data_IF_446563915570
#
_entry.id   IF_446563915570
#
_cell.length_a   1.000
_cell.length_b   1.000
_cell.length_c   1.000
_cell.angle_alpha   90.00
_cell.angle_beta   90.00
_cell.angle_gamma   90.00
#
_symmetry.space_group_name_H-M   'P 1'
#
loop_
_entity.id
_entity.type
_entity.pdbx_description
1 polymer ?
#
# COMPACT_ATOMS: atom_id res chain seq x y z
N UNK A 1 -27.71 -48.96 -10.05
CA UNK A 1 -27.10 -47.93 -8.83
C UNK A 1 -27.33 -46.70 -8.97
N UNK A 2 -28.45 -46.18 -8.21
CA UNK A 2 -28.65 -44.99 -7.70
C UNK A 2 -28.16 -43.59 -7.17
N UNK A 3 -27.94 -42.54 -7.50
CA UNK A 3 -26.92 -41.84 -7.49
C UNK A 3 -27.02 -40.32 -6.40
N UNK A 4 -26.19 -40.95 -5.33
CA UNK A 4 -26.16 -40.06 -4.17
C UNK A 4 -26.32 -38.75 -4.24
N UNK A 5 -27.34 -38.36 -3.93
CA UNK A 5 -28.10 -36.47 -4.21
C UNK A 5 -26.98 -35.64 -3.44
N UNK A 6 -26.04 -34.83 -4.69
CA UNK A 6 -25.15 -33.97 -4.26
C UNK A 6 -25.74 -32.93 -3.49
N UNK A 7 -25.12 -33.03 -1.95
CA UNK A 7 -25.33 -31.93 -1.14
C UNK A 7 -24.75 -30.97 -1.47
N UNK A 8 -25.68 -29.54 -1.76
CA UNK A 8 -25.51 -28.61 -2.30
C UNK A 8 -24.81 -27.63 -0.91
N UNK A 9 -23.32 -26.99 -1.02
CA UNK A 9 -23.23 -26.68 -0.01
C UNK A 9 -24.14 -25.31 0.70
N UNK A 10 -24.32 -25.06 1.93
CA UNK A 10 -25.23 -24.27 2.61
C UNK A 10 -24.60 -23.06 2.40
N UNK A 11 -25.11 -21.82 1.81
CA UNK A 11 -24.74 -20.62 1.81
C UNK A 11 -24.97 -19.79 2.98
N UNK A 12 -24.61 -19.91 3.91
CA UNK A 12 -24.15 -19.18 5.12
C UNK A 12 -24.41 -17.78 4.99
N UNK A 13 -25.12 -17.04 4.90
CA UNK A 13 -24.90 -15.50 4.98
C UNK A 13 -25.30 -14.87 6.56
N UNK A 14 -24.17 -14.04 6.57
CA UNK A 14 -23.75 -13.90 8.21
C UNK A 14 -24.61 -12.52 8.24
N UNK A 15 -25.87 -12.25 9.04
CA UNK A 15 -26.59 -11.39 9.25
C UNK A 15 -26.11 -10.37 10.29
N UNK A 16 -25.46 -10.86 11.36
CA UNK A 16 -24.97 -9.77 12.49
C UNK A 16 -23.17 -10.08 12.27
N UNK A 17 -22.78 -9.10 12.71
CA UNK A 17 -21.27 -9.57 13.75
C UNK A 17 -21.44 -9.69 14.58
N UNK A 18 -20.46 -11.21 15.31
CA UNK A 18 -20.11 -11.25 17.02
C UNK A 18 -19.17 -10.36 17.13
N UNK A 19 -18.64 -10.98 18.33
CA UNK A 19 -16.97 -10.71 19.09
C UNK A 19 -15.81 -11.21 17.95
N UNK A 20 -16.22 -12.67 17.35
CA UNK A 20 -15.24 -13.10 16.85
C UNK A 20 -15.12 -12.81 15.45
N UNK A 21 -16.14 -12.41 14.65
CA UNK A 21 -16.50 -11.55 13.70
C UNK A 21 -15.44 -10.27 13.45
N UNK A 22 -15.46 -9.65 14.94
CA UNK A 22 -14.58 -8.14 14.94
C UNK A 22 -13.02 -8.59 15.37
N UNK A 23 -12.97 -9.96 15.61
CA UNK A 23 -11.41 -9.95 15.47
C UNK A 23 -10.85 -10.53 14.39
N UNK A 24 -11.81 -11.46 13.70
CA UNK A 24 -11.00 -11.39 12.25
C UNK A 24 -10.88 -10.37 11.47
N UNK A 25 -11.89 -9.54 11.70
CA UNK A 25 -12.22 -8.46 11.12
C UNK A 25 -11.13 -7.35 11.03
N UNK A 26 -10.68 -6.72 12.40
CA UNK A 26 -9.12 -6.18 12.95
C UNK A 26 -8.11 -6.96 12.56
N UNK A 27 -7.73 -8.65 12.38
CA UNK A 27 -6.56 -9.28 11.57
C UNK A 27 -6.82 -8.96 10.68
N UNK A 28 -7.57 -9.15 9.64
CA UNK A 28 -7.62 -9.27 8.20
C UNK A 28 -7.54 -7.30 7.77
N UNK A 29 -7.82 -6.68 8.55
CA UNK A 29 -7.14 -5.48 8.15
C UNK A 29 -5.90 -5.18 8.35
N UNK A 30 -5.19 -5.71 9.22
CA UNK A 30 -3.57 -5.76 9.93
C UNK A 30 -2.89 -6.36 8.56
N UNK A 31 -3.63 -7.37 7.53
CA UNK A 31 -3.11 -7.90 7.01
C UNK A 31 -2.81 -9.20 6.85
N UNK A 32 -3.19 -9.86 7.75
CA UNK A 32 -3.30 -11.49 8.18
C UNK A 32 -3.94 -12.56 7.16
N UNK A 33 -3.05 -13.59 7.03
CA UNK A 33 -4.00 -14.27 6.04
C UNK A 33 -5.03 -15.15 6.85
N UNK A 34 -5.98 -15.96 6.13
CA UNK A 34 -6.91 -16.67 6.44
C UNK A 34 -6.24 -18.00 7.50
N UNK A 35 -4.95 -18.76 6.68
CA UNK A 35 -4.63 -19.27 7.50
C UNK A 35 -4.26 -19.14 9.38
N UNK A 36 -3.85 -17.67 9.24
CA UNK A 36 -3.18 -17.27 10.54
C UNK A 36 -4.17 -16.80 11.80
N UNK A 37 -5.54 -16.55 10.92
CA UNK A 37 -6.48 -16.23 11.81
C UNK A 37 -7.31 -17.14 12.44
N UNK A 38 -7.47 -18.27 11.08
CA UNK A 38 -7.49 -19.76 11.71
C UNK A 38 -6.86 -19.98 12.60
N UNK A 39 -5.74 -20.25 12.48
CA UNK A 39 -4.65 -20.78 13.91
C UNK A 39 -5.22 -19.72 15.35
N UNK A 40 -4.76 -18.23 15.14
CA UNK A 40 -5.37 -17.38 16.24
C UNK A 40 -6.51 -17.81 17.06
N UNK A 41 -7.60 -18.16 15.85
CA UNK A 41 -9.00 -18.11 16.64
C UNK A 41 -9.23 -19.37 17.33
N UNK A 42 -8.52 -20.60 16.79
CA UNK A 42 -9.04 -21.72 16.78
C UNK A 42 -10.15 -22.23 16.14
N UNK A 43 -10.21 -21.63 14.52
CA UNK A 43 -11.32 -22.10 13.74
C UNK A 43 -10.68 -22.47 12.55
N UNK A 44 -11.21 -23.27 11.48
CA UNK A 44 -10.56 -24.00 10.47
C UNK A 44 -10.67 -22.36 9.48
N UNK A 45 -10.03 -22.52 8.30
CA UNK A 45 -9.65 -21.85 7.45
C UNK A 45 -11.08 -21.19 6.85
N UNK A 46 -11.92 -22.54 6.47
CA UNK A 46 -12.97 -22.22 6.06
C UNK A 46 -13.89 -21.41 6.34
N UNK A 47 -13.94 -21.53 7.80
CA UNK A 47 -14.88 -20.75 8.25
C UNK A 47 -14.50 -19.19 8.11
N UNK A 48 -13.08 -19.06 8.54
CA UNK A 48 -12.40 -17.72 8.24
C UNK A 48 -13.42 -17.19 6.72
N UNK A 49 -13.36 -18.08 5.62
CA UNK A 49 -13.54 -17.73 3.91
C UNK A 49 -14.70 -17.47 4.51
N UNK A 50 -15.69 -17.86 4.86
CA UNK A 50 -17.18 -17.43 4.59
C UNK A 50 -16.98 -16.47 5.59
N UNK A 51 -16.34 -16.04 6.73
CA UNK A 51 -16.80 -14.56 7.26
C UNK A 51 -16.12 -13.47 6.35
N UNK A 52 -14.86 -13.53 5.70
CA UNK A 52 -14.76 -12.66 5.06
C UNK A 52 -16.06 -12.40 3.77
N UNK A 53 -15.99 -13.63 3.22
CA UNK A 53 -17.07 -13.41 1.69
C UNK A 53 -18.42 -12.97 1.86
N UNK A 54 -18.65 -12.73 3.53
CA UNK A 54 -20.09 -12.40 3.62
C UNK A 54 -20.25 -10.90 3.31
N UNK A 55 -21.38 -10.11 3.09
CA UNK A 55 -21.52 -8.89 2.47
C UNK A 55 -21.73 -8.20 3.92
N UNK A 56 -22.18 -8.48 4.94
CA UNK A 56 -21.93 -7.60 5.83
C UNK A 56 -19.91 -6.93 6.31
N UNK A 57 -19.73 -8.20 6.09
CA UNK A 57 -18.22 -8.01 6.60
C UNK A 57 -17.35 -7.59 5.50
N UNK A 58 -17.57 -7.59 4.11
CA UNK A 58 -16.95 -6.87 3.01
C UNK A 58 -17.41 -4.97 3.47
N UNK A 59 -18.94 -4.66 3.35
CA UNK A 59 -18.88 -3.08 3.53
C UNK A 59 -18.42 -2.33 4.70
N UNK A 60 -18.35 -3.32 5.88
CA UNK A 60 -17.38 -2.72 7.61
C UNK A 60 -16.13 -3.08 6.88
N UNK A 61 -15.35 -3.71 6.23
CA UNK A 61 -14.21 -3.60 6.04
C UNK A 61 -14.04 -1.98 4.99
N UNK A 62 -14.70 -2.21 3.81
CA UNK A 62 -15.00 -1.17 3.06
C UNK A 62 -14.95 0.50 4.14
N UNK A 63 -15.83 0.21 5.00
CA UNK A 63 -15.52 1.92 5.97
C UNK A 63 -14.37 1.52 6.40
N UNK A 64 -13.82 0.67 6.93
CA UNK A 64 -12.14 0.50 7.59
C UNK A 64 -11.47 0.99 6.77
N UNK A 65 -11.57 0.37 5.32
CA UNK A 65 -10.30 1.09 4.13
C UNK A 65 -10.49 2.47 4.09
N UNK A 66 -12.08 3.09 4.04
CA UNK A 66 -12.06 4.71 3.41
C UNK A 66 -11.34 5.50 4.38
N UNK A 67 -11.66 4.68 6.14
CA UNK A 67 -10.88 5.82 7.04
C UNK A 67 -9.61 5.64 7.46
N UNK A 68 -9.12 4.91 7.14
CA UNK A 68 -7.39 4.64 7.00
C UNK A 68 -6.48 5.30 5.99
N UNK A 69 -7.35 5.10 4.79
CA UNK A 69 -6.72 5.86 3.34
C UNK A 69 -7.18 7.58 3.46
N UNK A 70 -8.39 7.82 3.92
CA UNK A 70 -8.84 9.46 4.75
C UNK A 70 -7.74 10.00 5.56
N UNK A 71 -7.04 9.39 6.52
CA UNK A 71 -5.61 9.88 7.12
C UNK A 71 -4.86 9.69 6.45
N UNK A 72 -4.17 8.99 5.50
CA UNK A 72 -3.00 8.92 4.41
C UNK A 72 -3.39 9.98 4.28
N UNK A 73 -4.58 10.61 3.09
CA UNK A 73 -4.70 11.82 2.47
C UNK A 73 -4.16 12.85 3.31
N UNK A 74 -4.00 13.36 3.88
CA UNK A 74 -3.58 14.65 4.81
C UNK A 74 -1.86 14.54 4.89
N UNK A 75 -1.30 13.13 5.28
CA UNK A 75 0.40 12.83 5.09
C UNK A 75 0.98 13.21 3.72
N UNK A 76 0.04 12.54 2.84
CA UNK A 76 0.29 12.61 1.20
C UNK A 76 0.26 14.61 0.85
N UNK A 77 -0.41 14.58 1.20
CA UNK A 77 -0.73 16.19 1.15
C UNK A 77 0.38 17.18 1.82
N UNK A 78 0.48 16.95 3.11
CA UNK A 78 1.68 17.66 3.43
C UNK A 78 3.14 16.87 2.84
N UNK A 79 3.24 15.75 2.13
CA UNK A 79 4.80 15.72 1.83
C UNK A 79 4.33 16.79 -0.10
N UNK A 80 3.43 16.85 -0.88
CA UNK A 80 3.21 17.47 -1.94
C UNK A 80 3.50 19.09 -1.24
N UNK A 81 2.73 19.66 -0.45
CA UNK A 81 3.04 20.92 0.20
C UNK A 81 4.82 21.18 0.62
N UNK A 82 4.94 20.30 0.97
CA UNK A 82 6.35 20.72 1.53
C UNK A 82 7.72 20.57 -0.31
N UNK A 83 6.75 20.21 -0.90
CA UNK A 83 8.01 19.60 -2.16
C UNK A 83 8.42 21.06 -2.57
N UNK A 84 7.49 22.42 -2.69
CA UNK A 84 8.42 23.80 -3.22
C UNK A 84 9.33 24.02 -2.27
N UNK A 85 8.99 24.11 -0.73
CA UNK A 85 9.79 24.34 0.70
C UNK A 85 11.20 23.80 0.38
N UNK A 86 11.44 22.20 0.07
CA UNK A 86 12.53 21.66 0.39
C UNK A 86 13.38 21.65 -1.25
N UNK A 87 12.83 22.17 -2.50
CA UNK A 87 13.30 22.70 -3.44
C UNK A 87 13.74 23.88 -3.59
N UNK A 88 13.10 24.84 -2.51
CA UNK A 88 13.89 26.20 -2.45
C UNK A 88 14.86 26.01 -1.66
N UNK A 89 14.94 25.41 -0.18
CA UNK A 89 15.88 25.25 0.49
C UNK A 89 17.18 24.14 -0.15
N UNK A 90 16.98 23.65 -1.04
CA UNK A 90 18.14 22.57 -1.89
C UNK A 90 18.63 23.80 -2.58
N UNK A 91 18.18 24.46 -3.50
CA UNK A 91 18.79 25.68 -4.68
C UNK A 91 19.40 26.28 -3.61
N UNK A 92 18.71 27.06 -2.55
CA UNK A 92 19.60 28.44 -1.51
C UNK A 92 20.59 27.75 -1.16
N UNK A 93 20.91 26.04 -0.67
CA UNK A 93 22.57 25.60 -0.32
C UNK A 93 22.77 25.32 -1.28
N UNK A 94 22.59 25.06 -2.63
CA UNK A 94 23.43 24.54 -3.50
C UNK A 94 24.13 25.64 -4.29
N UNK A 95 23.79 27.21 -4.31
CA UNK A 95 23.97 28.21 -4.61
C UNK A 95 24.48 29.15 -3.37
N UNK A 96 24.52 28.94 -2.76
CA UNK A 96 25.00 29.53 -1.32
C UNK A 96 26.00 29.33 -0.89
N UNK A 97 27.45 29.56 -0.18
CA UNK A 97 28.73 29.09 0.35
C UNK A 97 28.25 28.91 1.99
N UNK A 98 26.96 29.81 2.54
CA UNK A 98 26.74 29.54 3.92
C UNK A 98 25.15 29.11 3.76
N UNK A 99 24.45 28.76 5.29
CA UNK A 99 22.99 28.56 5.38
C UNK A 99 23.26 28.42 6.59
N UNK A 100 22.16 29.41 7.81
CA UNK A 100 22.11 29.36 8.83
C UNK A 100 23.85 29.88 9.65
N UNK A 101 24.16 30.58 9.27
CA UNK A 101 25.31 30.93 9.72
C UNK A 101 26.26 29.77 9.46
N UNK A 102 26.12 28.87 8.95
CA UNK A 102 27.46 27.65 8.73
C UNK A 102 28.17 27.96 7.33
N UNK A 103 29.03 27.53 7.21
CA UNK A 103 29.65 27.12 5.78
C UNK A 103 28.96 26.21 5.06
N UNK A 104 28.51 26.00 4.20
CA UNK A 104 27.99 24.93 3.49
C UNK A 104 29.32 23.85 2.53
N UNK A 105 29.79 23.10 2.96
CA UNK A 105 30.62 21.90 2.43
C UNK A 105 30.44 21.74 0.85
N UNK A 106 31.46 22.33 0.24
CA UNK A 106 30.94 21.96 -1.54
C UNK A 106 30.86 20.35 -2.02
N UNK A 107 31.33 19.42 -1.26
CA UNK A 107 30.84 18.39 -1.40
C UNK A 107 29.40 18.25 -1.80
N UNK A 108 28.63 18.93 -0.18
CA UNK A 108 27.43 18.53 -0.39
C UNK A 108 26.37 19.34 -1.31
N UNK A 109 27.05 20.52 -2.19
CA UNK A 109 26.64 21.41 -2.71
C UNK A 109 26.63 20.73 -4.33
N UNK A 110 27.74 20.14 -4.62
CA UNK A 110 27.84 19.23 -5.60
C UNK A 110 26.93 17.92 -5.85
N UNK A 111 26.80 16.92 -4.47
CA UNK A 111 25.95 16.37 -4.43
C UNK A 111 24.64 16.80 -4.75
N UNK A 112 23.62 17.79 -4.27
CA UNK A 112 22.74 18.63 -4.68
C UNK A 112 22.52 18.84 -6.16
N UNK A 113 23.59 19.52 -6.55
CA UNK A 113 23.34 19.39 -7.70
C UNK A 113 23.74 18.61 -8.81
N UNK A 114 23.86 17.54 -8.54
CA UNK A 114 23.96 15.69 -9.28
C UNK A 114 22.51 15.32 -9.29
N UNK A 115 21.91 15.55 -7.99
CA UNK A 115 20.54 15.01 -7.79
C UNK A 115 19.60 15.73 -8.39
N UNK A 116 19.17 16.91 -8.55
CA UNK A 116 18.67 17.76 -9.23
C UNK A 116 18.95 17.56 -10.73
N UNK A 117 20.18 17.15 -11.33
CA UNK A 117 20.33 17.34 -12.86
C UNK A 117 20.10 15.74 -13.06
N UNK A 118 20.24 14.97 -12.02
CA UNK A 118 19.48 13.50 -12.74
C UNK A 118 18.18 13.14 -12.59
N UNK A 119 17.40 14.06 -12.13
CA UNK A 119 15.96 14.20 -12.32
C UNK A 119 15.40 15.15 -13.48
N UNK A 120 16.16 15.70 -13.55
CA UNK A 120 16.12 16.50 -15.34
C UNK A 120 15.44 15.36 -16.18
N UNK A 121 14.62 15.37 -16.61
CA UNK A 121 14.13 14.64 -18.10
C UNK A 121 15.00 14.30 -19.15
N UNK A 122 15.26 15.68 -19.65
CA UNK A 122 16.54 16.11 -20.52
C UNK A 122 18.26 15.32 -20.46
N UNK A 123 18.32 15.40 -19.23
CA UNK A 123 19.82 14.86 -19.12
C UNK A 123 19.82 13.59 -18.62
N UNK A 124 18.69 12.62 -18.15
CA UNK A 124 19.22 11.32 -17.90
C UNK A 124 19.03 10.31 -18.74
N UNK A 125 20.24 9.82 -18.76
CA UNK A 125 20.74 8.45 -19.62
C UNK A 125 19.86 7.60 -19.37
N UNK A 126 19.07 7.35 -20.42
CA UNK A 126 18.15 6.07 -20.66
C UNK A 126 18.81 4.41 -19.83
N UNK A 127 18.85 4.45 -18.90
CA UNK A 127 19.11 2.95 -18.62
C UNK A 127 18.19 1.83 -19.48
N UNK A 128 18.79 0.94 -20.40
CA UNK A 128 18.39 -0.07 -21.32
C UNK A 128 16.92 -0.45 -20.78
N UNK A 129 15.80 -0.43 -21.82
CA UNK A 129 15.18 -0.92 -21.55
C UNK A 129 14.88 -2.44 -22.18
N UNK A 130 14.87 -3.57 -21.69
CA UNK A 130 14.60 -4.78 -21.47
C UNK A 130 12.94 -5.29 -21.60
N UNK A 131 12.80 -4.83 -23.04
CA UNK A 131 11.84 -5.24 -23.86
C UNK A 131 11.21 -6.74 -24.00
N UNK A 132 10.55 -7.40 -23.32
CA UNK A 132 10.10 -9.11 -23.68
C UNK A 132 9.28 -9.24 -25.24
N UNK A 133 10.31 -9.77 -25.77
CA UNK A 133 9.47 -9.68 -27.18
C UNK A 133 8.52 -11.12 -27.16
N UNK A 134 7.80 -11.00 -27.01
CA UNK A 134 5.97 -12.22 -27.32
C UNK A 134 6.18 -12.67 -28.80
N UNK A 135 7.07 -13.51 -28.76
CA UNK A 135 7.09 -14.44 -29.68
C UNK A 135 6.11 -15.21 -30.23
N UNK A 136 4.63 -15.37 -30.58
CA UNK A 136 3.35 -15.95 -31.43
C UNK A 136 3.52 -16.53 -32.14
N UNK A 137 3.63 -17.73 -32.04
CA UNK A 137 3.87 -18.89 -33.17
C UNK A 137 2.46 -18.97 -33.85
N UNK A 138 2.22 -19.09 -34.45
CA UNK A 138 0.98 -19.60 -35.18
C UNK A 138 1.00 -21.03 -36.07
#
# INVERSE_FOLDING_TARGET
MGALPQMKPRKYNIQYMWDKHHEVKRLALLGATNGEIARLLGVTPQNISDIRNSPIFKDQMRIMEVARDSATIGVARGIIDSGPVALGLLNDVMVSKEHDGQPVPLALRIGIAKDLLDRNPEGAKVKSVQGTMKITHG
#
